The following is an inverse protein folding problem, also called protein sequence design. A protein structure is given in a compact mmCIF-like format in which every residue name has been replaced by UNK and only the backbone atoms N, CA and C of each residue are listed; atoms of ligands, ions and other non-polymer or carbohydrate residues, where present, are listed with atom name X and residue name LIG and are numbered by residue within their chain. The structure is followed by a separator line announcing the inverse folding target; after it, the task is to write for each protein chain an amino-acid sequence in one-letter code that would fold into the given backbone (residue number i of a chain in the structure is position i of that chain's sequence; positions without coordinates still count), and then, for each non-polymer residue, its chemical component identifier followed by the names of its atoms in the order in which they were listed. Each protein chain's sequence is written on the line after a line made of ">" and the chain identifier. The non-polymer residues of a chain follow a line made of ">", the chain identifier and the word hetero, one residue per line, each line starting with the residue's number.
data_IF_834906439120
#
_entry.id   IF_834906439120
#
_cell.length_a   1.000
_cell.length_b   1.000
_cell.length_c   1.000
_cell.angle_alpha   90.00
_cell.angle_beta   90.00
_cell.angle_gamma   90.00
#
_symmetry.space_group_name_H-M   'P 1'
#
loop_
_entity.id
_entity.type
_entity.pdbx_description
1 polymer ?
#
# COMPACT_ATOMS: atom_id res chain seq x y z
N UNK A 1 -45.10 -5.59 -51.02
CA UNK A 1 -44.91 -4.32 -49.81
C UNK A 1 -43.89 -3.45 -51.17
N UNK A 2 -44.33 -2.10 -51.19
CA UNK A 2 -44.11 -1.19 -52.40
C UNK A 2 -42.60 -0.75 -52.18
N UNK A 3 -42.00 -0.83 -53.48
CA UNK A 3 -40.17 -0.46 -52.86
C UNK A 3 -39.90 0.53 -51.98
N UNK A 4 -40.98 1.96 -52.27
CA UNK A 4 -41.12 3.25 -51.22
C UNK A 4 -41.23 2.77 -49.89
N UNK A 5 -42.10 1.62 -49.35
CA UNK A 5 -42.01 1.17 -47.87
C UNK A 5 -40.78 0.59 -47.74
N UNK A 6 -40.47 -0.32 -48.78
CA UNK A 6 -38.99 -1.25 -48.23
C UNK A 6 -37.97 0.11 -47.70
N UNK A 7 -37.75 1.06 -48.96
CA UNK A 7 -36.83 2.50 -48.25
C UNK A 7 -36.90 2.68 -47.22
N UNK A 8 -38.27 3.24 -46.68
CA UNK A 8 -38.93 3.99 -45.21
C UNK A 8 -38.58 2.51 -44.25
N UNK A 9 -38.39 1.69 -44.12
CA UNK A 9 -38.48 0.38 -43.10
C UNK A 9 -36.63 0.54 -43.09
N UNK A 10 -35.84 0.45 -44.38
CA UNK A 10 -34.31 0.52 -44.10
C UNK A 10 -33.81 1.83 -43.59
N UNK A 11 -34.36 3.14 -43.92
CA UNK A 11 -33.98 4.45 -42.98
C UNK A 11 -34.29 4.23 -41.95
N UNK A 12 -35.33 3.51 -41.86
CA UNK A 12 -35.64 3.47 -40.46
C UNK A 12 -34.91 3.01 -39.10
N UNK A 13 -34.47 1.94 -39.83
CA UNK A 13 -33.60 0.55 -39.13
C UNK A 13 -32.13 1.29 -38.73
N UNK A 14 -31.55 1.67 -40.27
CA UNK A 14 -30.28 2.50 -40.22
C UNK A 14 -30.34 3.75 -39.13
N UNK A 15 -31.46 4.48 -38.98
CA UNK A 15 -31.32 5.62 -38.04
C UNK A 15 -31.31 4.72 -36.73
N UNK A 16 -32.01 4.04 -36.47
CA UNK A 16 -32.65 3.27 -34.99
C UNK A 16 -30.77 2.88 -34.35
N UNK A 17 -30.47 2.17 -35.46
CA UNK A 17 -28.78 1.56 -35.19
C UNK A 17 -27.63 2.30 -35.32
N UNK A 18 -27.72 3.49 -35.88
CA UNK A 18 -26.58 4.86 -35.48
C UNK A 18 -27.23 5.51 -34.11
N UNK A 19 -28.09 5.48 -33.81
CA UNK A 19 -28.59 5.96 -32.62
C UNK A 19 -28.25 4.76 -31.50
N UNK A 20 -28.31 3.92 -31.59
CA UNK A 20 -27.88 2.80 -30.58
C UNK A 20 -26.43 2.59 -30.64
N UNK A 21 -25.56 3.11 -31.82
CA UNK A 21 -24.37 2.38 -31.52
C UNK A 21 -24.09 4.44 -30.99
N UNK A 22 -24.64 5.28 -31.22
CA UNK A 22 -24.22 6.68 -30.74
C UNK A 22 -24.03 6.66 -29.50
N UNK A 23 -25.10 5.72 -28.70
CA UNK A 23 -25.53 6.07 -27.17
C UNK A 23 -24.84 4.76 -26.73
N UNK A 24 -24.21 4.13 -27.09
CA UNK A 24 -23.32 3.10 -26.35
C UNK A 24 -21.62 3.67 -26.43
N UNK A 25 -21.87 4.57 -27.46
CA UNK A 25 -20.09 5.24 -27.95
C UNK A 25 -20.15 6.46 -26.86
N UNK A 26 -21.53 6.49 -26.09
CA UNK A 26 -21.62 8.09 -25.32
C UNK A 26 -21.55 7.50 -23.89
N UNK A 27 -22.59 6.80 -23.99
CA UNK A 27 -22.24 5.55 -22.35
C UNK A 27 -21.20 5.47 -22.30
N UNK A 28 -20.34 4.74 -23.10
CA UNK A 28 -18.66 4.19 -22.31
C UNK A 28 -17.60 5.37 -22.68
N UNK A 29 -17.91 6.50 -23.56
CA UNK A 29 -17.19 7.81 -22.59
C UNK A 29 -17.63 8.67 -21.42
N UNK A 30 -18.85 8.68 -21.39
CA UNK A 30 -19.31 9.55 -20.16
C UNK A 30 -19.44 8.02 -18.83
N UNK A 31 -18.89 7.44 -18.97
CA UNK A 31 -19.11 6.18 -17.68
C UNK A 31 -18.28 6.99 -16.75
N UNK A 32 -18.68 7.35 -15.44
CA UNK A 32 -17.62 8.03 -14.32
C UNK A 32 -16.65 6.62 -14.18
N UNK A 33 -14.85 7.02 -14.05
CA UNK A 33 -14.09 6.30 -13.67
C UNK A 33 -14.82 5.50 -12.43
N UNK A 34 -14.73 4.11 -12.74
CA UNK A 34 -15.37 3.36 -11.46
C UNK A 34 -14.69 3.95 -10.10
N UNK A 35 -15.40 3.79 -9.17
CA UNK A 35 -14.33 4.55 -7.70
C UNK A 35 -13.73 3.47 -7.95
N UNK A 36 -12.25 3.72 -7.67
CA UNK A 36 -10.97 2.49 -7.82
C UNK A 36 -11.43 1.85 -6.53
N UNK A 37 -11.84 0.90 -6.31
CA UNK A 37 -11.95 -0.71 -5.27
C UNK A 37 -10.18 -1.19 -5.27
N UNK A 38 -10.31 -1.56 -4.19
CA UNK A 38 -8.63 -1.93 -3.72
C UNK A 38 -8.66 -3.23 -4.90
N UNK A 39 -7.83 -3.24 -5.04
CA UNK A 39 -7.65 -4.92 -5.90
C UNK A 39 -6.47 -5.71 -5.17
N UNK A 40 -6.75 -6.37 -4.67
CA UNK A 40 -6.10 -7.87 -3.85
C UNK A 40 -5.13 -8.62 -4.63
N UNK A 41 -5.71 -8.02 -6.06
CA UNK A 41 -4.57 -9.16 -7.42
C UNK A 41 -3.22 -8.27 -7.54
N UNK A 42 -3.98 -7.00 -7.48
CA UNK A 42 -2.39 -6.43 -8.01
C UNK A 42 -1.91 -5.85 -6.84
N UNK A 43 -2.11 -5.66 -5.48
CA UNK A 43 -1.63 -5.92 -4.46
C UNK A 43 -0.65 -6.97 -4.21
N UNK A 44 -1.27 -7.96 -4.53
CA UNK A 44 -0.56 -9.45 -4.67
C UNK A 44 0.79 -9.67 -5.14
N UNK A 45 0.27 -9.54 -6.54
CA UNK A 45 1.30 -8.89 -7.68
C UNK A 45 2.56 -8.12 -7.43
N UNK A 46 2.24 -6.93 -6.66
CA UNK A 46 3.42 -6.06 -5.74
C UNK A 46 4.32 -7.03 -5.10
N UNK A 47 3.49 -7.46 -4.21
CA UNK A 47 4.23 -8.70 -3.41
C UNK A 47 5.28 -9.79 -3.91
N UNK A 48 5.18 -9.69 -5.10
CA UNK A 48 5.11 -11.04 -6.10
C UNK A 48 6.52 -10.09 -6.83
N UNK A 49 6.58 -8.95 -7.13
CA UNK A 49 7.91 -8.05 -7.97
C UNK A 49 8.88 -7.60 -6.73
N UNK A 50 8.26 -7.57 -5.17
CA UNK A 50 9.23 -6.68 -4.37
C UNK A 50 10.30 -8.32 -4.22
N UNK A 51 9.24 -9.55 -4.11
CA UNK A 51 10.48 -10.91 -3.51
C UNK A 51 11.04 -11.00 -4.59
N UNK A 52 10.70 -10.44 -5.78
CA UNK A 52 11.76 -10.96 -7.04
C UNK A 52 13.02 -10.10 -6.91
N UNK A 53 13.26 -9.10 -6.57
CA UNK A 53 14.22 -7.85 -6.00
C UNK A 53 15.37 -8.84 -5.21
N UNK A 54 14.75 -10.04 -4.51
CA UNK A 54 15.49 -10.36 -3.60
C UNK A 54 15.30 -9.82 -2.50
N UNK A 55 16.08 -10.16 -0.97
CA UNK A 55 15.79 -9.35 0.26
C UNK A 55 16.03 -8.04 0.00
N UNK A 56 15.50 -7.29 0.88
CA UNK A 56 15.44 -5.91 0.83
C UNK A 56 16.52 -5.17 1.98
N UNK A 57 17.19 -6.00 2.58
CA UNK A 57 18.50 -5.19 3.59
C UNK A 57 19.21 -4.03 3.44
N UNK A 58 19.10 -3.25 4.29
CA UNK A 58 19.79 -2.02 3.56
C UNK A 58 21.24 -2.01 3.22
N UNK A 59 21.29 -1.33 2.01
CA UNK A 59 22.29 -1.14 1.27
C UNK A 59 22.81 -2.24 0.21
N UNK A 60 21.59 -3.68 0.27
CA UNK A 60 21.67 -4.28 -0.61
C UNK A 60 21.11 -3.70 -1.97
N UNK A 61 21.44 -4.92 -3.33
CA UNK A 61 20.44 -4.40 -4.03
C UNK A 61 19.04 -4.07 -4.51
N UNK A 62 18.48 -5.35 -3.76
CA UNK A 62 17.34 -5.46 -3.59
C UNK A 62 16.38 -3.77 -2.94
N UNK A 63 17.62 -3.29 -1.98
CA UNK A 63 17.07 -2.32 -1.42
C UNK A 63 16.89 -0.99 -1.94
N UNK A 64 18.03 -0.99 -3.07
CA UNK A 64 17.66 0.04 -4.05
C UNK A 64 16.84 -0.06 -5.12
N UNK A 65 16.19 -1.05 -5.43
CA UNK A 65 15.68 -1.60 -6.46
C UNK A 65 13.60 -1.18 -5.83
N UNK A 66 13.76 -1.29 -4.99
CA UNK A 66 12.14 -1.20 -4.39
C UNK A 66 11.87 0.50 -3.95
N UNK A 67 13.17 0.91 -3.60
CA UNK A 67 12.93 2.52 -3.47
C UNK A 67 12.51 3.15 -5.16
N UNK A 68 12.98 2.65 -5.80
CA UNK A 68 13.30 3.07 -7.29
C UNK A 68 12.00 2.95 -7.79
N UNK A 69 11.41 1.44 -7.35
CA UNK A 69 9.84 1.32 -8.23
C UNK A 69 9.49 1.44 -7.47
N UNK A 70 9.22 1.79 -5.83
CA UNK A 70 7.98 2.68 -5.04
C UNK A 70 7.79 4.08 -5.84
N UNK A 71 9.31 4.57 -6.00
CA UNK A 71 9.23 5.60 -6.21
C UNK A 71 8.70 6.10 -7.65
N UNK A 72 8.50 4.88 -8.88
CA UNK A 72 7.66 5.49 -9.64
C UNK A 72 6.77 4.79 -9.97
N UNK A 73 6.06 3.72 -8.95
CA UNK A 73 4.54 3.08 -8.90
C UNK A 73 3.90 4.60 -8.17
N UNK A 74 4.39 5.39 -7.25
CA UNK A 74 3.86 5.99 -6.63
C UNK A 74 3.62 7.41 -7.30
N UNK A 75 4.04 7.71 -8.41
CA UNK A 75 4.54 9.04 -9.37
C UNK A 75 3.44 8.78 -10.32
N UNK A 76 3.65 7.19 -10.56
CA UNK A 76 2.60 6.75 -11.59
C UNK A 76 0.95 7.07 -11.57
N UNK A 77 0.83 7.12 -9.84
CA UNK A 77 -0.55 6.90 -8.98
C UNK A 77 -0.98 8.20 -8.89
N UNK A 78 0.04 9.32 -9.13
CA UNK A 78 -0.32 10.85 -9.06
C UNK A 78 0.45 11.45 -8.23
N UNK A 79 1.62 10.44 -7.26
CA UNK A 79 1.85 11.48 -5.99
C UNK A 79 2.78 12.00 -6.12
N UNK A 80 3.24 12.62 -5.49
CA UNK A 80 4.29 13.61 -5.13
C UNK A 80 5.42 12.54 -3.96
N UNK A 81 6.37 12.74 -4.56
CA UNK A 81 7.26 11.34 -3.71
C UNK A 81 8.43 12.27 -3.36
N UNK A 82 8.88 12.22 -1.88
CA UNK A 82 10.08 12.90 -1.42
C UNK A 82 10.75 11.57 -0.82
N UNK A 83 12.12 11.64 -0.71
CA UNK A 83 12.73 10.76 -0.31
C UNK A 83 13.76 11.70 0.86
N UNK A 84 12.66 11.23 2.29
CA UNK A 84 13.94 11.54 3.61
C UNK A 84 14.94 10.52 3.90
N UNK A 85 16.52 10.97 3.04
CA UNK A 85 17.19 10.62 3.68
C UNK A 85 18.28 10.85 4.59
N UNK A 86 18.34 10.53 5.70
CA UNK A 86 19.19 10.30 6.84
C UNK A 86 19.94 9.33 7.55
N UNK A 87 21.09 9.72 8.34
CA UNK A 87 21.68 8.43 9.21
C UNK A 87 21.30 8.12 10.53
N UNK A 88 21.36 6.83 10.58
CA UNK A 88 21.23 6.48 12.46
C UNK A 88 22.27 5.48 12.42
N UNK A 89 23.16 5.69 13.83
CA UNK A 89 24.31 4.79 13.79
C UNK A 89 24.53 4.39 13.30
N UNK A 90 25.39 5.31 12.30
CA UNK A 90 26.37 5.12 10.86
C UNK A 90 25.71 4.51 9.50
N UNK A 91 24.37 3.96 9.74
CA UNK A 91 23.36 2.84 8.61
C UNK A 91 22.60 4.21 8.15
N UNK A 92 22.92 3.84 6.17
CA UNK A 92 22.04 5.02 5.85
C UNK A 92 20.57 4.65 5.86
N UNK A 93 19.69 5.61 5.97
CA UNK A 93 18.16 5.67 5.79
C UNK A 93 17.70 6.60 4.92
N UNK A 94 16.30 5.19 4.26
CA UNK A 94 15.80 6.18 3.42
C UNK A 94 14.58 5.60 3.35
N UNK A 95 13.75 6.98 4.02
CA UNK A 95 12.27 7.11 4.29
C UNK A 95 11.82 7.13 2.68
N UNK A 96 10.73 6.88 2.35
CA UNK A 96 9.78 7.14 0.96
C UNK A 96 9.02 7.81 1.92
N UNK A 97 8.33 9.22 1.06
CA UNK A 97 7.07 10.03 1.97
C UNK A 97 6.49 10.33 0.46
N UNK A 98 5.10 9.91 -0.17
CA UNK A 98 3.97 9.99 -0.45
C UNK A 98 3.23 11.01 -0.35
N UNK A 99 3.07 11.99 -0.82
CA UNK A 99 2.36 13.05 -0.78
C UNK A 99 1.35 13.71 -2.16
N UNK A 100 -0.27 13.71 -1.82
CA UNK A 100 -0.64 14.66 -3.22
C UNK A 100 -1.01 15.80 -3.44
N UNK A 101 -0.36 16.67 -2.11
CA UNK A 101 -0.57 18.25 -2.36
C UNK A 101 0.82 18.56 -1.09
N UNK A 102 0.49 19.99 -1.00
CA UNK A 102 1.74 20.73 -0.21
C UNK A 102 1.07 20.88 1.55
N UNK A 103 0.12 20.35 1.75
CA UNK A 103 -0.57 20.39 3.28
C UNK A 103 0.00 19.61 3.71
N UNK A 104 0.29 19.74 5.00
CA UNK A 104 -0.29 18.76 5.94
C UNK A 104 -0.75 17.41 6.34
N UNK A 105 -0.28 16.21 6.50
CA UNK A 105 -1.45 15.62 6.30
C UNK A 105 -1.97 15.50 7.56
N UNK A 106 -2.99 15.04 7.84
CA UNK A 106 -4.51 14.53 8.92
C UNK A 106 -4.31 12.89 9.23
N UNK A 107 -3.78 12.23 7.82
CA UNK A 107 -3.88 10.79 8.45
C UNK A 107 -2.14 10.76 7.91
N UNK A 108 -1.58 9.46 8.22
CA UNK A 108 -0.44 8.86 7.97
C UNK A 108 -0.51 7.68 7.74
N UNK A 109 -0.54 6.68 6.48
CA UNK A 109 -0.39 5.41 6.32
C UNK A 109 1.17 5.06 6.47
N UNK A 110 1.13 4.02 7.39
CA UNK A 110 2.91 3.60 6.84
C UNK A 110 3.09 2.27 6.56
N UNK A 111 4.08 2.12 6.44
CA UNK A 111 4.82 0.47 6.36
C UNK A 111 5.99 0.58 6.06
N UNK A 112 7.11 -0.72 6.76
CA UNK A 112 8.36 -0.53 6.38
C UNK A 112 8.91 -1.61 5.24
N UNK A 113 9.51 -1.59 4.54
CA UNK A 113 9.77 -2.06 3.41
C UNK A 113 11.18 -2.66 3.71
N UNK A 114 12.22 -2.44 4.04
CA UNK A 114 13.26 -3.03 4.63
C UNK A 114 12.85 -4.70 5.17
N UNK A 115 14.39 -5.46 4.79
CA UNK A 115 14.45 -6.80 5.12
C UNK A 115 15.10 -7.16 6.39
N UNK A 116 15.25 -7.72 7.26
CA UNK A 116 16.03 -8.54 8.31
C UNK A 116 16.86 -8.97 7.66
N UNK A 117 18.25 -8.52 8.21
CA UNK A 117 19.55 -9.26 7.90
C UNK A 117 19.97 -11.03 7.96
N UNK A 118 19.48 -11.42 8.69
CA UNK A 118 19.10 -12.40 9.42
C UNK A 118 18.04 -13.57 9.50
N UNK A 119 17.89 -14.25 9.14
CA UNK A 119 16.68 -15.24 9.71
C UNK A 119 16.73 -16.27 10.96
N UNK A 120 16.54 -15.46 12.03
CA UNK A 120 17.44 -15.78 13.56
C UNK A 120 16.56 -16.67 14.22
N UNK A 121 15.33 -16.49 13.99
CA UNK A 121 13.91 -17.35 14.16
C UNK A 121 13.46 -18.61 13.11
N UNK A 122 14.69 -18.81 12.12
CA UNK A 122 14.28 -20.02 11.50
C UNK A 122 14.84 -21.17 11.85
N UNK A 123 13.46 -22.31 11.52
CA UNK A 123 13.79 -23.59 12.70
C UNK A 123 15.17 -24.70 12.08
N UNK A 124 15.52 -24.41 10.85
CA UNK A 124 17.17 -24.94 10.78
C UNK A 124 18.02 -23.63 10.84
N UNK A 125 18.78 -24.01 11.69
CA UNK A 125 20.28 -23.25 12.13
C UNK A 125 20.93 -22.99 10.84
N UNK A 126 20.77 -23.58 9.71
CA UNK A 126 21.98 -23.22 9.07
C UNK A 126 21.29 -22.23 7.89
N UNK A 127 20.13 -21.37 8.26
CA UNK A 127 19.67 -20.24 7.52
C UNK A 127 19.34 -19.04 8.39
N UNK A 128 20.17 -19.30 9.71
CA UNK A 128 20.07 -18.18 10.61
C UNK A 128 21.59 -16.92 10.01
N UNK A 129 22.07 -17.11 9.12
CA UNK A 129 23.14 -16.29 8.73
C UNK A 129 22.46 -15.55 7.50
N UNK A 130 21.53 -15.94 6.61
CA UNK A 130 20.80 -15.62 5.66
C UNK A 130 19.68 -14.58 5.87
N UNK A 131 19.47 -13.72 4.93
CA UNK A 131 18.50 -12.92 5.29
C UNK A 131 17.05 -13.24 4.95
N UNK A 132 16.55 -12.50 5.55
CA UNK A 132 15.04 -12.74 5.30
C UNK A 132 14.26 -12.37 4.00
N UNK A 133 13.56 -13.10 3.47
CA UNK A 133 12.56 -12.82 1.75
C UNK A 133 11.58 -11.96 2.10
N UNK A 134 11.31 -11.56 3.53
CA UNK A 134 10.63 -10.00 3.64
C UNK A 134 9.35 -10.25 2.66
N UNK A 135 8.15 -11.12 2.69
CA UNK A 135 6.88 -11.43 1.66
C UNK A 135 6.18 -11.04 2.70
N UNK A 136 5.62 -11.62 3.93
CA UNK A 136 4.90 -10.74 4.58
C UNK A 136 5.25 -9.75 5.79
N UNK A 137 6.53 -9.84 6.00
CA UNK A 137 7.05 -8.52 6.96
C UNK A 137 8.14 -7.73 6.28
N UNK A 138 7.06 -7.04 5.70
CA UNK A 138 8.02 -5.72 4.68
C UNK A 138 6.59 -6.06 3.92
N UNK A 139 6.95 -6.65 2.60
CA UNK A 139 6.51 -6.20 1.51
C UNK A 139 5.16 -6.14 1.05
N UNK A 140 4.36 -7.23 2.42
CA UNK A 140 2.34 -6.87 2.70
C UNK A 140 2.28 -5.54 2.70
N UNK A 141 2.71 -4.92 3.59
CA UNK A 141 2.32 -3.45 4.05
C UNK A 141 2.70 -2.74 2.79
N UNK A 142 3.67 -2.52 2.34
CA UNK A 142 4.31 -1.79 1.07
C UNK A 142 2.84 -1.85 0.48
N UNK A 143 2.87 -3.54 -0.47
CA UNK A 143 1.82 -3.52 -1.41
C UNK A 143 0.23 -2.66 -1.11
N UNK A 144 0.07 -2.65 0.03
CA UNK A 144 -1.23 -2.38 0.45
C UNK A 144 -1.15 -1.04 0.03
N UNK A 145 -0.35 -0.49 0.71
CA UNK A 145 -0.32 1.05 0.29
C UNK A 145 -0.27 1.62 -0.73
N UNK A 146 0.80 0.81 -2.05
CA UNK A 146 1.11 0.85 -3.24
C UNK A 146 -0.38 0.85 -3.92
N UNK A 147 -1.03 0.52 -3.66
CA UNK A 147 -2.59 0.09 -3.57
C UNK A 147 -3.95 0.38 -3.91
N UNK A 148 -3.61 1.46 -2.32
CA UNK A 148 -3.95 2.34 -1.94
C UNK A 148 -3.74 3.69 -2.75
N UNK A 149 -2.56 4.11 -2.91
CA UNK A 149 -2.07 4.88 -3.55
C UNK A 149 -2.84 5.06 -5.27
N UNK A 150 -3.02 3.74 -5.72
CA UNK A 150 -3.95 3.85 -7.02
C UNK A 150 -5.35 4.10 -6.82
N UNK A 151 -5.96 3.75 -5.68
CA UNK A 151 -7.34 4.04 -5.54
C UNK A 151 -7.97 4.85 -4.80
N UNK A 152 -7.44 5.71 -3.94
CA UNK A 152 -7.79 6.52 -3.09
C UNK A 152 -8.10 7.87 -3.62
N UNK A 153 -9.46 8.27 -3.50
CA UNK A 153 -10.34 9.58 -4.09
C UNK A 153 -9.10 10.64 -4.25
N UNK A 154 -8.86 11.72 -5.18
CA UNK A 154 -8.10 13.10 -5.22
C UNK A 154 -8.51 13.83 -4.41
N UNK A 155 -9.83 14.10 -4.22
CA UNK A 155 -10.76 14.39 -3.09
C UNK A 155 -10.92 14.16 -1.99
N UNK A 156 -10.37 13.03 -0.78
CA UNK A 156 -10.10 12.56 0.14
C UNK A 156 -8.87 13.80 0.88
N UNK A 157 -9.09 13.87 2.44
CA UNK A 157 -8.33 14.06 3.26
C UNK A 157 -7.01 14.38 3.11
N UNK A 158 -6.15 15.30 3.38
CA UNK A 158 -4.49 15.05 3.03
C UNK A 158 -4.02 13.68 4.19
N UNK A 159 -4.02 12.93 3.12
CA UNK A 159 -3.30 11.78 3.54
C UNK A 159 -1.73 11.84 3.03
N UNK A 160 -0.96 11.10 3.86
CA UNK A 160 0.75 11.07 3.74
C UNK A 160 1.16 9.47 3.46
N UNK A 161 1.33 8.56 2.66
CA UNK A 161 1.94 7.18 2.08
C UNK A 161 3.40 7.18 2.98
N UNK A 162 3.70 6.45 4.11
CA UNK A 162 5.28 6.86 4.32
C UNK A 162 5.41 5.13 4.14
N UNK A 163 6.39 4.98 3.86
CA UNK A 163 7.25 3.93 3.99
C UNK A 163 8.57 4.30 4.67
N UNK A 164 8.86 3.66 5.69
CA UNK A 164 9.78 3.44 6.62
C UNK A 164 11.08 2.48 6.44
N UNK A 165 12.34 2.58 6.44
CA UNK A 165 13.18 2.43 6.42
C UNK A 165 13.94 1.93 7.72
N UNK A 166 15.04 0.95 8.04
CA UNK A 166 15.72 0.22 8.84
C UNK A 166 14.87 -0.28 10.09
N UNK A 167 13.97 -0.62 9.98
CA UNK A 167 12.77 -0.78 10.93
C UNK A 167 13.49 -2.39 11.36
N UNK A 168 13.56 -3.12 10.68
CA UNK A 168 13.45 -4.85 10.95
C UNK A 168 14.72 -5.23 11.49
N UNK A 169 15.40 -4.56 11.89
CA UNK A 169 17.75 -4.81 12.08
C UNK A 169 17.80 -4.67 13.31
N UNK A 170 16.69 -4.38 14.58
CA UNK A 170 16.97 -4.11 15.93
C UNK A 170 17.61 -5.54 16.69
N UNK A 171 18.45 -5.85 17.70
CA UNK A 171 19.01 -6.48 18.42
C UNK A 171 20.30 -6.77 17.67
N UNK A 172 20.85 -6.78 16.48
CA UNK A 172 21.67 -6.78 15.51
C UNK A 172 22.93 -5.83 16.11
N UNK A 173 24.17 -6.12 16.18
CA UNK A 173 25.50 -5.25 16.68
C UNK A 173 25.27 -4.41 15.48
N UNK A 174 25.21 -2.92 16.27
CA UNK A 174 24.96 -1.58 15.39
C UNK A 174 23.99 -1.22 14.61
N UNK A 175 22.86 -2.32 15.62
CA UNK A 175 21.65 -1.70 14.61
C UNK A 175 20.20 -1.86 16.12
N UNK A 176 19.54 -0.80 15.98
CA UNK A 176 17.97 -0.57 16.36
C UNK A 176 17.04 -0.58 15.83
N UNK A 177 15.86 -1.44 16.56
CA UNK A 177 14.33 -1.15 15.79
C UNK A 177 14.21 0.07 15.58
N UNK A 178 13.40 0.07 14.17
CA UNK A 178 12.30 1.47 14.12
C UNK A 178 13.46 2.71 13.85
N UNK A 179 14.47 2.32 13.15
CA UNK A 179 15.38 3.71 13.08
C UNK A 179 15.04 4.74 11.93
N UNK A 180 14.14 4.00 10.43
CA UNK A 180 13.66 4.68 10.05
C UNK A 180 12.39 6.17 10.32
N UNK A 181 11.10 4.97 11.28
CA UNK A 181 10.11 5.51 11.89
C UNK A 181 10.57 6.92 12.75
N UNK A 182 11.83 6.26 13.82
CA UNK A 182 12.35 7.23 14.68
C UNK A 182 13.28 8.58 13.95
N UNK A 183 13.46 8.67 13.12
CA UNK A 183 14.44 9.58 12.60
C UNK A 183 13.14 10.12 11.61
N UNK A 184 12.44 9.99 11.04
CA UNK A 184 11.30 10.67 10.32
C UNK A 184 10.17 11.47 11.41
N UNK A 185 10.14 10.71 12.58
CA UNK A 185 9.04 11.94 13.92
C UNK A 185 10.16 12.58 14.10
N UNK A 186 11.11 12.32 14.55
CA UNK A 186 12.98 13.62 14.96
C UNK A 186 12.97 14.53 14.10
N UNK A 187 12.78 14.16 12.18
CA UNK A 187 13.37 15.37 11.25
C UNK A 187 11.91 16.17 10.46
N UNK A 188 11.06 15.26 10.74
CA UNK A 188 9.93 15.78 9.81
C UNK A 188 8.50 16.05 10.56
N UNK A 189 8.39 17.37 10.91
CA UNK A 189 7.57 17.92 12.18
C UNK A 189 5.90 17.94 11.65
N UNK A 190 5.18 17.03 11.45
CA UNK A 190 4.16 16.71 11.31
C UNK A 190 3.21 16.60 12.64
N UNK A 191 2.18 17.09 12.43
CA UNK A 191 0.89 16.35 13.27
C UNK A 191 -0.27 16.02 13.08
N UNK A 192 -0.33 14.80 12.67
CA UNK A 192 -1.25 14.15 11.90
C UNK A 192 -2.59 13.81 13.36
N UNK A 193 -4.10 13.78 13.07
CA UNK A 193 -5.01 13.22 14.02
C UNK A 193 -4.61 11.85 14.02
N UNK A 194 -4.22 10.88 12.88
CA UNK A 194 -4.54 9.34 13.23
C UNK A 194 -2.91 8.83 12.37
N UNK A 195 -2.04 8.34 12.75
CA UNK A 195 -1.43 7.34 11.92
C UNK A 195 -1.81 5.67 11.88
N UNK A 196 -1.66 5.15 11.40
CA UNK A 196 -2.05 3.61 10.70
C UNK A 196 -0.65 3.13 10.06
N UNK A 197 -0.56 1.98 11.05
CA UNK A 197 1.11 1.48 10.58
C UNK A 197 0.10 -0.26 10.21
N UNK A 198 0.67 -0.63 9.12
CA UNK A 198 0.35 -1.64 8.21
C UNK A 198 1.81 -2.62 8.17
N UNK A 199 1.62 -3.55 8.84
CA UNK A 199 3.18 -4.72 8.87
C UNK A 199 2.12 -6.28 9.22
N UNK A 200 3.05 -6.98 8.37
CA UNK A 200 2.62 -8.57 7.70
C UNK A 200 0.87 -8.66 8.18
N UNK A 201 0.75 -8.30 7.13
CA UNK A 201 -1.07 -8.12 6.36
C UNK A 201 -1.16 -9.41 5.51
N UNK A 202 -0.64 -9.86 5.18
CA UNK A 202 -0.60 -10.96 4.08
C UNK A 202 -0.60 -12.48 3.91
N UNK A 203 -0.84 -12.84 5.52
CA UNK A 203 -0.98 -14.04 6.09
C UNK A 203 -2.08 -14.97 5.03
N UNK A 204 -2.30 -16.21 4.76
CA UNK A 204 -3.02 -16.81 4.19
C UNK A 204 -3.98 -17.33 5.29
N UNK A 205 -3.83 -17.26 6.53
CA UNK A 205 -4.47 -17.42 7.89
C UNK A 205 -4.91 -16.26 8.59
N UNK A 206 -4.88 -15.19 8.32
CA UNK A 206 -4.57 -14.12 8.69
C UNK A 206 -5.56 -13.35 9.95
N UNK A 207 -5.30 -13.31 11.23
CA UNK A 207 -5.54 -13.18 12.25
C UNK A 207 -4.98 -11.33 12.68
N UNK A 208 -6.03 -10.31 12.34
CA UNK A 208 -5.24 -8.78 12.75
C UNK A 208 -6.24 -9.29 14.12
N UNK A 209 -5.53 -9.21 15.16
CA UNK A 209 -5.98 -8.62 16.84
C UNK A 209 -5.81 -7.00 17.21
N UNK A 210 -6.11 -6.76 18.46
CA UNK A 210 -6.33 -5.21 18.83
C UNK A 210 -4.95 -5.32 19.77
N UNK A 211 -3.59 -4.40 19.11
CA UNK A 211 -2.60 -4.16 19.56
C UNK A 211 -2.32 -3.32 20.43
N UNK A 212 -1.97 -3.63 21.63
CA UNK A 212 -1.95 -3.49 23.20
C UNK A 212 -1.86 -1.71 23.07
N UNK A 213 -0.54 -1.20 22.29
CA UNK A 213 0.25 0.28 22.66
C UNK A 213 -0.61 1.35 21.12
N UNK A 214 -1.35 0.30 20.41
CA UNK A 214 -2.24 1.13 19.94
C UNK A 214 -3.29 2.33 19.89
N UNK A 215 -3.72 3.10 19.48
CA UNK A 215 -4.26 3.69 20.40
C UNK A 215 -6.19 3.54 20.11
N UNK A 216 -6.97 2.96 21.33
CA UNK A 216 -7.83 2.56 21.59
C UNK A 216 -9.18 2.92 20.81
N UNK A 217 -8.83 4.16 20.61
CA UNK A 217 -10.29 5.01 19.73
C UNK A 217 -10.24 4.53 18.31
N UNK A 218 -8.92 4.68 17.72
CA UNK A 218 -8.34 4.10 16.42
C UNK A 218 -8.31 2.96 16.21
N UNK A 219 -7.95 1.86 16.54
CA UNK A 219 -8.15 0.62 16.76
C UNK A 219 -9.41 0.17 16.82
N UNK A 220 -10.29 0.80 17.57
CA UNK A 220 -11.96 0.29 17.90
C UNK A 220 -12.63 1.26 16.08
N UNK A 221 -12.17 2.12 15.69
CA UNK A 221 -12.81 2.72 14.35
C UNK A 221 -12.75 1.68 13.36
N UNK A 222 -11.43 1.09 13.11
CA UNK A 222 -10.86 0.47 12.10
C UNK A 222 -11.52 -0.94 12.36
N UNK A 223 -11.89 -1.63 13.71
CA UNK A 223 -12.66 -2.67 14.11
C UNK A 223 -14.33 -2.79 13.64
N UNK A 224 -14.59 -1.80 13.88
CA UNK A 224 -16.09 -1.20 13.61
C UNK A 224 -16.33 -1.07 12.69
N UNK A 225 -15.43 -0.68 11.56
CA UNK A 225 -15.68 -0.76 9.69
C UNK A 225 -15.08 -1.89 9.24
N UNK A 226 -14.55 -3.04 9.62
CA UNK A 226 -14.11 -4.22 9.41
C UNK A 226 -15.27 -5.30 9.79
N UNK A 227 -15.85 -5.28 10.98
CA UNK A 227 -17.28 -5.77 11.23
C UNK A 227 -18.02 -5.82 10.05
N UNK A 228 -18.43 -4.30 9.94
CA UNK A 228 -19.61 -3.55 8.93
C UNK A 228 -19.15 -3.91 7.22
N UNK A 229 -17.98 -4.18 7.50
CA UNK A 229 -17.57 -4.53 6.03
C UNK A 229 -17.57 -5.96 6.06
N UNK A 230 -17.89 -6.45 7.15
CA UNK A 230 -17.95 -8.47 7.03
C UNK A 230 -16.64 -8.87 7.46
N UNK A 231 -15.39 -8.47 7.46
CA UNK A 231 -14.24 -8.98 7.90
C UNK A 231 -13.73 -9.30 9.27
N UNK A 232 -15.28 -8.95 9.98
CA UNK A 232 -14.87 -9.51 11.76
C UNK A 232 -14.46 -10.84 12.15
N UNK A 233 -13.81 -11.86 10.93
CA UNK A 233 -13.62 -13.01 10.91
C UNK A 233 -12.13 -13.03 10.88
N UNK A 234 -11.75 -11.75 10.66
CA UNK A 234 -10.08 -11.49 10.63
C UNK A 234 -9.50 -10.44 11.19
N UNK A 235 -10.37 -9.79 11.30
CA UNK A 235 -10.59 -8.54 12.59
C UNK A 235 -10.74 -8.86 13.89
N UNK A 236 -9.99 -9.44 14.72
CA UNK A 236 -10.42 -10.43 15.73
C UNK A 236 -10.19 -9.10 16.83
N UNK A 237 -11.75 -9.79 17.66
CA UNK A 237 -11.72 -8.28 19.32
C UNK A 237 -11.10 -8.74 20.37
N UNK A 238 -9.96 -9.26 20.50
CA UNK A 238 -8.96 -9.34 21.52
C UNK A 238 -7.86 -8.92 21.10
N UNK A 239 -7.14 -8.11 22.62
CA UNK A 239 -6.10 -7.92 22.78
C UNK A 239 -4.75 -8.64 22.65
N UNK A 240 -3.76 -8.11 21.71
CA UNK A 240 -2.27 -9.25 21.78
C UNK A 240 -1.84 -8.23 21.62
N UNK A 241 -0.11 -8.73 21.58
CA UNK A 241 0.92 -8.11 21.77
C UNK A 241 1.58 -8.09 19.85
N UNK A 242 1.38 -7.39 19.49
CA UNK A 242 2.31 -7.37 17.88
C UNK A 242 3.43 -7.86 17.76
N UNK A 243 3.86 -9.32 17.59
CA UNK A 243 5.23 -9.85 17.71
C UNK A 243 6.33 -9.02 16.72
#
# INVERSE_FOLDING_TARGET
>A
MTKRNATLYLTLIFSLLTLVIAWYIASFLTRPPDSASFDGSRAYADVITQVQMGSRTPGSTGHVQIREWMRAELQSAGWVVEIHQTERLGQPIYNVIAKRNNESPQIILGAHYDTRLFADNDPNIENHSLPVPGANDGASGVALLLELARTLPEDTIPVWLVFFDAEDNGRIPGWDWILGSRAFVEEIPVNPQAVVIVDMIGDIDLNIHLEKNSDPTIRAEIWETAERLGYGNVFINSENIAC
#
